data_IF_667302988831
#
_entry.id   IF_667302988831
#
_cell.length_a   1.000
_cell.length_b   1.000
_cell.length_c   1.000
_cell.angle_alpha   90.00
_cell.angle_beta   90.00
_cell.angle_gamma   90.00
#
_symmetry.space_group_name_H-M   'P 1'
#
loop_
_entity.id
_entity.type
_entity.pdbx_description
1 polymer ?
#
# COMPACT_ATOMS: atom_id res chain seq x y z
N UNK A 1 2.78 20.65 17.26
CA UNK A 1 2.63 20.39 17.29
C UNK A 1 2.11 20.72 16.94
N UNK A 2 1.87 20.40 17.23
CA UNK A 2 1.64 20.22 17.31
C UNK A 2 1.41 20.29 16.90
N UNK A 3 1.40 19.09 17.02
CA UNK A 3 1.10 19.00 17.23
C UNK A 3 0.64 18.67 17.21
N UNK A 4 0.45 18.34 17.59
CA UNK A 4 -0.35 18.32 17.42
C UNK A 4 -0.57 17.65 17.46
N UNK A 5 -0.87 17.57 16.46
CA UNK A 5 -1.01 17.54 17.17
C UNK A 5 -0.66 17.54 16.71
N UNK A 6 -1.02 17.39 16.36
CA UNK A 6 -0.90 17.65 16.28
C UNK A 6 -0.98 17.08 15.83
N UNK A 7 -1.24 17.09 16.04
CA UNK A 7 -1.26 17.62 15.42
C UNK A 7 -0.20 17.27 15.11
N UNK A 8 -0.64 17.41 14.69
CA UNK A 8 -0.12 17.61 14.71
C UNK A 8 0.36 17.41 14.27
N UNK A 9 0.66 17.84 13.75
CA UNK A 9 0.88 18.43 13.72
C UNK A 9 1.64 17.79 13.73
N UNK A 10 1.91 18.44 13.27
CA UNK A 10 2.54 18.28 13.01
C UNK A 10 2.73 18.37 12.55
N UNK A 11 3.35 18.39 11.80
CA UNK A 11 4.06 17.91 11.52
C UNK A 11 4.01 17.36 10.86
N UNK A 12 3.41 17.16 10.78
CA UNK A 12 3.52 16.51 10.09
C UNK A 12 3.82 15.93 8.95
N UNK A 13 4.53 15.82 8.39
CA UNK A 13 4.35 15.43 6.79
C UNK A 13 5.60 14.34 6.75
N UNK A 14 6.43 13.53 7.82
CA UNK A 14 7.22 12.54 7.98
C UNK A 14 5.96 11.45 7.99
N UNK A 15 4.98 11.76 8.09
CA UNK A 15 3.74 10.92 8.20
C UNK A 15 3.39 10.76 6.81
N UNK A 16 3.70 11.39 5.80
CA UNK A 16 2.91 11.17 4.51
C UNK A 16 3.69 10.46 3.07
N UNK A 17 4.08 8.88 3.98
CA UNK A 17 4.49 7.87 3.30
C UNK A 17 3.99 7.65 2.12
N UNK A 18 4.19 8.15 0.53
CA UNK A 18 3.43 7.38 -0.32
C UNK A 18 4.28 6.52 -1.43
N UNK A 19 3.18 5.98 -2.43
CA UNK A 19 3.87 5.29 -3.22
C UNK A 19 4.14 5.59 -4.57
N UNK A 20 5.67 5.08 -4.96
CA UNK A 20 5.89 5.83 -6.30
C UNK A 20 5.34 4.89 -7.44
N UNK A 21 5.83 3.51 -7.01
CA UNK A 21 5.45 2.11 -8.10
C UNK A 21 4.91 1.20 -6.91
N UNK A 22 4.31 0.33 -7.82
CA UNK A 22 3.56 -0.70 -7.48
C UNK A 22 3.91 -2.59 -8.47
N UNK A 23 4.07 -3.38 -8.15
CA UNK A 23 3.84 -4.32 -9.27
C UNK A 23 3.68 -5.45 -8.21
N UNK A 24 2.43 -6.54 -8.81
CA UNK A 24 1.81 -7.14 -8.65
C UNK A 24 3.38 -8.67 -9.40
N UNK A 25 3.05 -9.54 -7.75
CA UNK A 25 3.98 -10.54 -7.84
C UNK A 25 3.61 -11.88 -7.71
N UNK A 26 4.02 -13.23 -8.10
CA UNK A 26 3.56 -14.10 -8.16
C UNK A 26 3.52 -14.79 -6.53
N UNK A 27 2.32 -15.40 -6.30
CA UNK A 27 2.04 -15.72 -4.84
C UNK A 27 1.48 -14.71 -4.33
N UNK A 28 0.51 -13.72 -5.19
CA UNK A 28 -0.37 -12.77 -4.14
C UNK A 28 0.60 -11.96 -3.29
N UNK A 29 1.77 -11.59 -3.83
CA UNK A 29 2.92 -10.46 -3.32
C UNK A 29 3.24 -9.41 -4.12
N UNK A 30 3.15 -8.03 -3.17
CA UNK A 30 3.42 -6.80 -3.90
C UNK A 30 4.94 -6.29 -3.52
N UNK A 31 5.80 -6.04 -4.66
CA UNK A 31 6.76 -4.84 -4.56
C UNK A 31 6.57 -3.63 -4.77
N UNK A 32 6.89 -2.76 -3.94
CA UNK A 32 6.40 -1.52 -3.53
C UNK A 32 7.85 -0.83 -3.75
N UNK A 33 7.87 0.69 -4.48
CA UNK A 33 8.88 1.70 -4.15
C UNK A 33 8.08 2.92 -3.13
N UNK A 34 8.55 3.63 -1.99
CA UNK A 34 7.93 4.02 -1.32
C UNK A 34 8.16 5.41 -2.00
N UNK A 35 7.70 6.73 -1.26
CA UNK A 35 8.35 7.73 -1.33
C UNK A 35 9.82 8.42 -1.22
N UNK A 36 10.05 7.99 -0.15
CA UNK A 36 11.16 7.65 0.98
C UNK A 36 12.64 6.68 -0.17
N UNK A 37 12.28 6.22 -1.18
CA UNK A 37 13.03 5.76 -1.77
C UNK A 37 13.60 4.32 -1.68
N UNK A 38 12.86 4.15 -0.89
CA UNK A 38 13.04 2.27 0.33
C UNK A 38 11.98 1.39 -0.60
N UNK A 39 12.45 0.37 -0.86
CA UNK A 39 11.56 -0.82 -1.33
C UNK A 39 11.37 -1.92 -0.61
N UNK A 40 10.16 -2.40 -0.66
CA UNK A 40 9.45 -3.71 0.11
C UNK A 40 8.48 -4.35 -0.50
N UNK A 41 8.54 -5.73 -0.16
CA UNK A 41 8.00 -6.88 -0.59
C UNK A 41 6.65 -6.84 0.49
N UNK A 42 5.37 -6.82 0.02
CA UNK A 42 4.37 -7.60 1.09
C UNK A 42 3.49 -8.49 0.54
N UNK A 43 3.55 -9.68 1.76
CA UNK A 43 2.72 -10.47 1.11
C UNK A 43 1.11 -10.43 1.69
N UNK A 44 0.21 -10.24 0.57
CA UNK A 44 -0.89 -9.40 0.44
C UNK A 44 -1.79 -11.11 0.82
N UNK A 45 -1.49 -12.05 0.80
CA UNK A 45 -2.14 -13.61 1.30
C UNK A 45 -2.86 -13.47 2.88
N UNK A 46 -2.47 -12.99 3.61
CA UNK A 46 -2.89 -13.07 4.73
C UNK A 46 -4.69 -11.71 4.51
N UNK A 47 -4.70 -11.13 3.71
CA UNK A 47 -5.98 -10.38 3.77
C UNK A 47 -6.87 -10.70 2.63
N UNK A 48 -6.31 -11.83 1.14
CA UNK A 48 -7.37 -12.12 0.83
C UNK A 48 -8.52 -12.50 1.10
N UNK A 49 -8.55 -13.11 2.54
CA UNK A 49 -10.06 -13.74 3.09
C UNK A 49 -11.03 -12.41 4.03
N UNK A 50 -10.32 -11.09 3.17
CA UNK A 50 -11.13 -10.06 4.30
C UNK A 50 -11.72 -9.11 3.34
N UNK A 51 -12.89 -8.70 4.08
CA UNK A 51 -13.93 -7.81 3.19
C UNK A 51 -13.88 -7.90 1.62
N UNK A 52 -13.59 -6.64 1.17
CA UNK A 52 -13.57 -6.30 -0.18
C UNK A 52 -12.26 -6.53 -0.68
N UNK A 53 -10.97 -7.12 -0.13
CA UNK A 53 -9.65 -7.50 -0.41
C UNK A 53 -10.13 -9.39 -0.94
N UNK A 54 -11.17 -9.64 -0.45
CA UNK A 54 -11.57 -11.08 -1.09
C UNK A 54 -11.45 -11.58 -2.57
N UNK A 55 -12.17 -10.11 -3.30
CA UNK A 55 -12.15 -10.30 -4.93
C UNK A 55 -10.58 -10.06 -5.40
N UNK A 56 -9.98 -10.03 -4.59
CA UNK A 56 -8.43 -10.01 -5.26
C UNK A 56 -7.97 -11.46 -4.96
N UNK A 57 -8.53 -12.50 -4.77
CA UNK A 57 -8.00 -13.83 -5.34
C UNK A 57 -8.14 -14.77 -6.53
N UNK A 58 -9.15 -13.18 -7.44
CA UNK A 58 -8.67 -13.26 -8.66
C UNK A 58 -7.57 -12.84 -9.21
N UNK A 59 -6.32 -13.45 -9.78
CA UNK A 59 -5.26 -13.50 -10.12
C UNK A 59 -5.06 -12.09 -10.97
N UNK A 60 -5.77 -12.06 -11.89
CA UNK A 60 -6.04 -11.53 -13.22
C UNK A 60 -6.52 -10.17 -12.84
N UNK A 61 -7.31 -9.90 -11.87
CA UNK A 61 -7.60 -8.73 -10.73
C UNK A 61 -6.64 -7.61 -9.91
N UNK A 62 -5.84 -8.90 -8.92
CA UNK A 62 -4.67 -8.38 -8.02
C UNK A 62 -3.75 -7.67 -9.31
N UNK A 63 -3.04 -8.80 -10.33
CA UNK A 63 -2.45 -7.97 -11.34
C UNK A 63 -2.67 -6.98 -12.08
N UNK A 64 -3.93 -6.24 -11.51
CA UNK A 64 -4.62 -4.68 -11.81
C UNK A 64 -3.91 -3.27 -11.21
N UNK A 65 -3.21 -3.93 -10.44
CA UNK A 65 -3.04 -2.93 -9.10
C UNK A 65 -2.30 -1.89 -9.78
N UNK A 66 -2.65 -0.76 -9.37
CA UNK A 66 -1.57 0.47 -10.03
C UNK A 66 -1.64 1.46 -8.89
N UNK A 67 -0.74 2.96 -9.13
CA UNK A 67 -0.83 3.38 -7.90
C UNK A 67 -1.77 4.75 -8.15
N UNK A 68 -2.58 5.48 -7.67
CA UNK A 68 -3.27 6.34 -7.90
C UNK A 68 -3.24 7.20 -6.71
N UNK A 69 -2.92 8.58 -6.78
CA UNK A 69 -2.56 9.79 -5.81
C UNK A 69 -1.38 9.09 -4.73
N UNK A 70 -0.58 8.27 -5.00
CA UNK A 70 0.37 7.34 -4.03
C UNK A 70 0.11 6.56 -3.61
N UNK A 71 -1.08 5.84 -3.39
CA UNK A 71 -1.89 5.06 -3.05
C UNK A 71 -2.31 3.67 -4.23
N UNK A 72 -1.63 2.60 -3.36
CA UNK A 72 -1.97 1.43 -4.66
C UNK A 72 -3.09 1.08 -4.40
N UNK A 73 -3.97 1.05 -5.78
CA UNK A 73 -5.79 0.59 -5.85
C UNK A 73 -5.98 -0.47 -7.06
N UNK A 74 -7.07 -0.91 -6.57
CA UNK A 74 -7.83 -2.07 -7.79
C UNK A 74 -8.89 -1.18 -8.25
N UNK A 75 -9.61 -2.01 -9.27
CA UNK A 75 -10.65 -2.15 -10.05
C UNK A 75 -10.79 -0.81 -9.64
N UNK A 76 -10.83 0.26 -10.56
CA UNK A 76 -10.62 1.60 -10.49
C UNK A 76 -11.12 2.64 -9.36
N UNK A 77 -10.33 2.25 -8.18
CA UNK A 77 -10.30 2.73 -7.28
C UNK A 77 -10.97 2.44 -6.12
N UNK A 78 -12.01 0.87 -6.22
CA UNK A 78 -12.76 0.54 -5.32
C UNK A 78 -11.77 -0.11 -4.34
N UNK A 79 -10.84 -0.67 -4.69
CA UNK A 79 -10.14 -1.37 -3.67
C UNK A 79 -8.69 -0.85 -3.26
N UNK A 80 -8.24 -0.01 -2.32
CA UNK A 80 -7.16 0.03 -1.99
C UNK A 80 -6.35 -0.69 -0.59
N UNK A 81 -5.16 0.11 -0.56
CA UNK A 81 -4.92 -0.27 0.59
C UNK A 81 -3.94 0.72 1.38
N UNK A 82 -3.79 1.65 2.25
CA UNK A 82 -2.85 2.04 2.64
C UNK A 82 -1.44 2.32 2.74
N UNK A 83 -0.53 2.81 2.04
CA UNK A 83 0.50 2.98 2.09
C UNK A 83 0.87 2.77 3.16
N UNK A 84 1.10 3.28 4.46
CA UNK A 84 1.68 2.79 5.92
C UNK A 84 1.54 1.80 6.16
N UNK A 85 0.53 1.04 5.73
CA UNK A 85 0.73 -0.50 5.97
C UNK A 85 1.27 -1.33 5.22
N UNK A 86 1.76 -1.09 4.05
CA UNK A 86 2.53 -1.63 3.40
C UNK A 86 3.59 -1.48 3.87
N UNK A 87 4.19 0.17 4.63
CA UNK A 87 5.63 0.26 4.89
C UNK A 87 5.62 0.08 6.17
N UNK A 88 5.28 -0.20 6.95
CA UNK A 88 5.46 -0.91 8.56
C UNK A 88 5.32 -2.51 8.23
N UNK A 89 4.70 -2.91 7.49
CA UNK A 89 3.81 -4.46 7.58
C UNK A 89 5.11 -4.98 6.40
N UNK A 90 5.44 -4.46 5.53
CA UNK A 90 6.21 -5.04 4.03
C UNK A 90 7.59 -5.89 4.73
N UNK A 91 8.19 -6.16 4.26
CA UNK A 91 9.24 -6.44 4.71
C UNK A 91 10.79 -6.23 3.48
N UNK A 92 11.73 -5.72 3.90
CA UNK A 92 12.87 -4.38 3.19
C UNK A 92 13.34 -5.81 2.10
N UNK A 93 13.09 -5.45 0.92
CA UNK A 93 14.01 -6.26 -0.02
C UNK A 93 15.59 -6.00 -0.16
#
# INVERSE_FOLDING_TARGET
MYVKDGIAYANEQENSITVVSVRAMDGYKLWIRFSTGETKIFDFTPLLDKGSFSTLKDKELFKGVYVDFGVPVWCDGDIDIAPERLYYEGVSE
#
